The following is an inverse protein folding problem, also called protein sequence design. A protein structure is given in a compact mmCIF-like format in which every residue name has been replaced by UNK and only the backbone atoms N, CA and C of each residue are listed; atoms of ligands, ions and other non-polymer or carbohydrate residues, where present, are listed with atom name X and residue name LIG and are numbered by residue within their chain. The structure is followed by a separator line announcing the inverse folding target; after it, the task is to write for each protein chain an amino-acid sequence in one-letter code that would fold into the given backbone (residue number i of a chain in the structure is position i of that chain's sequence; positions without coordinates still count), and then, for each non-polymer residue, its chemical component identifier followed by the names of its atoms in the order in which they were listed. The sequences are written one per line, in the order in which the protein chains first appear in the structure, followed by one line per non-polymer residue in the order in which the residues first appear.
data_IF_581017548281
#
_entry.id   IF_581017548281
#
_cell.length_a   1.000
_cell.length_b   1.000
_cell.length_c   1.000
_cell.angle_alpha   90.00
_cell.angle_beta   90.00
_cell.angle_gamma   90.00
#
_symmetry.space_group_name_H-M   'P 1'
#
loop_
_entity.id
_entity.type
_entity.pdbx_description
1 polymer ?
#
# COMPACT_ATOMS: atom_id res chain seq x y z
N UNK A 1 2.83 -13.95 -13.63
CA UNK A 1 1.79 -12.89 -13.24
C UNK A 1 2.64 -11.80 -13.98
N UNK A 2 1.65 -10.96 -14.52
CA UNK A 2 2.32 -9.22 -14.83
C UNK A 2 1.52 -8.60 -14.75
N UNK A 3 1.73 -7.34 -14.82
CA UNK A 3 1.01 -6.47 -14.93
C UNK A 3 0.58 -5.71 -16.45
N UNK A 4 -0.87 -6.09 -17.44
CA UNK A 4 -0.53 -5.39 -18.81
C UNK A 4 -0.90 -3.84 -19.20
N UNK A 5 -1.32 -3.19 -17.88
CA UNK A 5 -1.43 -1.45 -18.32
C UNK A 5 -1.51 -1.04 -17.07
N UNK A 6 -1.83 0.21 -16.83
CA UNK A 6 -1.49 0.87 -15.61
C UNK A 6 -2.56 2.03 -16.26
N UNK A 7 -3.29 2.58 -15.04
CA UNK A 7 -4.40 4.04 -15.32
C UNK A 7 -3.74 4.92 -13.98
N UNK A 8 -3.30 5.95 -14.07
CA UNK A 8 -3.07 7.12 -12.70
C UNK A 8 -4.03 7.98 -13.03
N UNK A 9 -4.82 8.67 -12.43
CA UNK A 9 -5.44 9.65 -12.52
C UNK A 9 -4.71 10.75 -10.73
N UNK A 10 -4.69 11.84 -11.11
CA UNK A 10 -4.07 12.59 -9.78
C UNK A 10 -3.69 12.41 -8.82
N UNK A 11 -2.49 11.06 -9.00
CA UNK A 11 -1.41 10.31 -8.08
C UNK A 11 -0.24 10.86 -8.22
N UNK A 12 0.26 11.81 -6.95
CA UNK A 12 1.52 12.49 -7.00
C UNK A 12 1.66 13.71 -8.11
N UNK A 13 2.74 13.28 -8.75
CA UNK A 13 2.67 14.33 -9.88
C UNK A 13 1.93 13.94 -11.26
N UNK A 14 1.11 13.08 -11.78
CA UNK A 14 0.72 13.02 -12.35
C UNK A 14 -0.43 12.84 -12.53
N UNK A 15 -0.97 14.03 -13.52
CA UNK A 15 -2.28 14.39 -14.09
C UNK A 15 -3.11 13.13 -14.18
N UNK A 16 -2.52 12.83 -15.08
CA UNK A 16 -3.55 11.50 -16.17
C UNK A 16 -2.19 10.55 -17.02
N UNK A 17 -2.07 9.69 -16.92
CA UNK A 17 -1.02 8.82 -17.41
C UNK A 17 -1.34 7.49 -17.53
N UNK A 18 -1.29 6.90 -18.74
CA UNK A 18 -1.94 5.56 -19.47
C UNK A 18 -0.53 4.59 -19.62
N UNK A 19 -0.06 3.51 -19.12
CA UNK A 19 0.85 2.85 -19.40
C UNK A 19 0.58 1.34 -20.04
N UNK A 20 1.33 1.27 -21.19
CA UNK A 20 1.18 -0.80 -21.06
C UNK A 20 2.53 -0.99 -21.21
N UNK A 21 2.63 -2.70 -20.85
CA UNK A 21 3.70 -2.94 -20.25
C UNK A 21 3.93 -4.08 -21.06
N UNK A 22 4.87 -4.98 -21.34
CA UNK A 22 5.50 -6.11 -21.76
C UNK A 22 5.35 -7.20 -20.42
N UNK A 23 5.36 -8.85 -20.73
CA UNK A 23 5.88 -9.41 -19.73
C UNK A 23 6.89 -9.68 -19.23
N UNK A 24 7.95 -9.07 -19.64
CA UNK A 24 9.27 -8.73 -19.14
C UNK A 24 9.82 -7.92 -18.76
N UNK A 25 10.79 -7.57 -19.43
CA UNK A 25 11.60 -5.94 -18.60
C UNK A 25 10.90 -4.68 -19.74
N UNK A 26 10.27 -3.69 -18.65
CA UNK A 26 9.81 -2.24 -18.92
C UNK A 26 10.65 -1.75 -18.52
N UNK A 27 11.32 -0.62 -19.24
CA UNK A 27 12.04 0.74 -18.94
C UNK A 27 11.60 2.13 -18.66
N UNK A 28 11.86 2.79 -17.48
CA UNK A 28 11.18 3.90 -17.42
C UNK A 28 12.31 5.23 -17.37
N UNK A 29 12.12 5.79 -18.58
CA UNK A 29 13.54 6.69 -19.25
C UNK A 29 12.60 8.38 -19.05
N UNK A 30 13.35 9.25 -18.53
CA UNK A 30 13.36 10.56 -18.65
C UNK A 30 13.79 11.24 -17.82
N UNK A 31 13.77 12.42 -17.75
CA UNK A 31 14.65 13.73 -16.63
C UNK A 31 14.24 13.22 -14.94
N UNK A 32 14.99 14.23 -14.42
CA UNK A 32 14.46 13.51 -13.12
C UNK A 32 13.56 14.87 -12.31
N UNK A 33 12.50 14.12 -11.75
CA UNK A 33 11.33 14.79 -11.30
C UNK A 33 10.29 14.30 -12.15
N UNK A 34 10.51 13.70 -13.56
CA UNK A 34 9.50 13.24 -14.23
C UNK A 34 8.08 12.54 -13.88
N UNK A 35 8.81 11.35 -12.96
CA UNK A 35 7.82 10.87 -11.82
C UNK A 35 7.80 9.26 -11.89
N UNK A 36 9.55 8.96 -12.85
CA UNK A 36 9.28 7.81 -13.13
C UNK A 36 9.16 6.70 -11.35
N UNK A 37 9.73 7.12 -10.53
CA UNK A 37 9.35 6.46 -9.23
C UNK A 37 7.61 6.09 -8.84
N UNK A 38 7.27 7.17 -9.51
CA UNK A 38 5.81 7.58 -8.61
C UNK A 38 5.21 6.27 -9.60
N UNK A 39 5.38 6.27 -10.76
CA UNK A 39 4.99 5.22 -11.79
C UNK A 39 5.30 3.87 -10.83
N UNK A 40 6.51 3.32 -10.21
CA UNK A 40 6.25 2.18 -9.12
C UNK A 40 5.95 1.86 -8.15
N UNK A 41 5.58 3.44 -7.49
CA UNK A 41 4.96 3.23 -6.58
C UNK A 41 3.38 2.98 -6.49
N UNK A 42 2.90 3.76 -8.16
CA UNK A 42 1.43 3.30 -8.14
C UNK A 42 1.17 1.65 -8.48
N UNK A 43 2.16 1.16 -8.84
CA UNK A 43 1.92 -0.02 -8.97
C UNK A 43 2.79 -0.84 -7.83
N UNK A 44 2.99 -0.27 -6.81
CA UNK A 44 2.98 -0.76 -5.91
C UNK A 44 1.70 -1.02 -4.52
N UNK A 45 1.66 0.68 -4.73
CA UNK A 45 0.02 0.69 -4.38
C UNK A 45 -1.09 -0.26 -4.63
N UNK A 46 -1.39 -0.30 -6.24
CA UNK A 46 -2.62 -1.49 -6.43
C UNK A 46 -2.40 -2.53 -6.48
N UNK A 47 -1.11 -3.13 -5.48
CA UNK A 47 -0.50 -4.47 -5.13
C UNK A 47 -0.68 -4.59 -3.69
N UNK A 48 -0.73 -3.52 -2.39
CA UNK A 48 -0.35 -3.51 -1.09
C UNK A 48 -1.50 -2.67 -0.97
N UNK A 49 -2.35 -1.34 -1.57
CA UNK A 49 -3.52 -0.93 -1.36
C UNK A 49 -2.56 0.12 -0.33
N UNK A 50 -1.75 0.55 -0.45
CA UNK A 50 -0.65 1.44 0.21
C UNK A 50 0.66 2.30 -0.69
N UNK A 51 1.22 3.35 -0.34
CA UNK A 51 2.63 3.83 -0.67
C UNK A 51 3.45 3.16 -0.40
N UNK A 52 4.35 2.95 -1.02
CA UNK A 52 6.05 2.53 -0.37
C UNK A 52 6.49 3.51 0.16
N UNK A 53 6.62 4.76 -0.35
CA UNK A 53 7.49 5.94 -0.19
C UNK A 53 6.57 7.07 0.84
N UNK A 54 5.04 7.09 0.71
CA UNK A 54 4.83 7.97 1.90
C UNK A 54 3.06 6.79 2.62
N UNK A 55 3.56 6.49 3.59
CA UNK A 55 2.51 6.11 3.92
C UNK A 55 1.12 6.41 4.81
N UNK A 56 1.24 8.24 4.11
CA UNK A 56 0.02 8.90 4.47
C UNK A 56 -0.74 8.70 3.50
N UNK A 57 -1.79 8.26 3.59
CA UNK A 57 -2.79 8.04 1.95
C UNK A 57 -3.02 9.45 1.38
N UNK A 58 -3.41 10.56 2.19
CA UNK A 58 -3.97 11.61 1.76
C UNK A 58 -2.98 12.53 0.70
N UNK A 59 -1.23 12.27 1.16
CA UNK A 59 -0.46 13.01 0.21
C UNK A 59 0.17 12.17 -0.58
N UNK A 60 -0.47 11.67 -1.26
CA UNK A 60 -0.83 10.92 -2.32
C UNK A 60 -1.01 11.54 -3.31
N UNK A 61 -2.36 12.06 -3.11
CA UNK A 61 -3.18 13.26 -4.17
C UNK A 61 -2.82 13.75 -4.92
N UNK A 62 -2.80 14.14 -5.90
CA UNK A 62 -1.96 15.30 -6.72
C UNK A 62 -2.19 16.49 -5.78
N UNK A 63 -1.38 18.00 -6.16
CA UNK A 63 -1.50 19.20 -5.24
C UNK A 63 -2.41 19.87 -5.73
N UNK A 64 -3.47 20.25 -5.05
CA UNK A 64 -5.03 20.95 -5.21
C UNK A 64 -5.59 20.11 -6.23
N UNK A 65 -5.85 18.65 -5.76
CA UNK A 65 -6.52 17.76 -6.14
C UNK A 65 -7.10 17.29 -4.91
N UNK A 66 -8.35 16.86 -5.22
CA UNK A 66 -9.03 16.22 -3.80
C UNK A 66 -9.26 14.66 -3.61
N UNK A 67 -8.82 13.92 -4.69
CA UNK A 67 -8.91 12.43 -5.05
C UNK A 67 -7.89 11.60 -5.37
N UNK A 68 -7.52 10.80 -5.69
CA UNK A 68 -6.65 9.79 -7.07
C UNK A 68 -7.38 8.56 -7.33
N UNK A 69 -6.95 8.43 -8.37
CA UNK A 69 -7.18 6.78 -9.17
C UNK A 69 -6.56 5.91 -9.92
N UNK A 70 -6.33 4.71 -9.43
CA UNK A 70 -5.45 3.97 -9.63
C UNK A 70 -6.22 2.85 -10.26
N UNK A 71 -5.58 2.51 -11.45
CA UNK A 71 -6.62 1.39 -12.36
C UNK A 71 -5.33 0.26 -13.18
N UNK A 72 -5.42 -1.22 -12.67
CA UNK A 72 -4.24 -1.77 -13.57
C UNK A 72 -5.21 -2.85 -13.39
N UNK A 73 -4.61 -3.46 -14.96
CA UNK A 73 -4.86 -5.02 -15.26
C UNK A 73 -3.28 -5.96 -15.20
N UNK A 74 -4.02 -6.67 -14.21
CA UNK A 74 -2.96 -7.96 -13.88
C UNK A 74 -3.43 -9.85 -14.81
N UNK A 75 -2.85 -10.03 -15.23
CA UNK A 75 -2.68 -11.35 -15.70
C UNK A 75 -2.11 -11.90 -15.04
N UNK A 76 -3.32 -13.03 -14.96
CA UNK A 76 -2.22 -14.78 -14.03
C UNK A 76 -2.29 -15.52 -14.97
N UNK A 77 -1.78 -16.38 -15.96
CA UNK A 77 -2.00 -17.50 -16.84
C UNK A 77 -3.13 -16.62 -18.12
N UNK A 78 -4.21 -17.80 -18.03
CA UNK A 78 -5.32 -16.95 -18.75
C UNK A 78 -6.25 -15.90 -18.60
N UNK A 79 -6.15 -15.56 -16.96
CA UNK A 79 -7.41 -14.99 -16.38
C UNK A 79 -6.67 -13.54 -16.49
N UNK A 80 -7.45 -12.54 -16.30
CA UNK A 80 -6.70 -10.94 -15.51
C UNK A 80 -7.80 -10.37 -15.19
N UNK A 81 -7.38 -9.97 -14.05
CA UNK A 81 -7.80 -9.11 -12.91
C UNK A 81 -7.75 -7.39 -13.30
N UNK A 82 -8.74 -7.04 -13.15
CA UNK A 82 -8.76 -5.36 -12.87
C UNK A 82 -8.46 -4.61 -11.44
N UNK A 83 -7.93 -4.39 -11.19
CA UNK A 83 -7.66 -3.67 -9.73
C UNK A 83 -7.86 -2.27 -10.05
N UNK A 84 -8.62 -1.67 -8.99
CA UNK A 84 -8.84 -0.27 -9.37
C UNK A 84 -8.94 -0.04 -7.51
N UNK A 85 -8.08 1.45 -7.30
CA UNK A 85 -8.07 2.07 -6.21
C UNK A 85 -7.84 3.16 -6.42
N UNK A 86 -9.41 3.75 -5.02
CA UNK A 86 -10.29 5.43 -5.66
C UNK A 86 -9.73 5.80 -4.05
N UNK A 87 -8.93 7.35 -3.90
CA UNK A 87 -8.76 7.76 -2.46
C UNK A 87 -9.24 8.75 -2.94
N UNK A 88 -10.49 9.46 -2.01
CA UNK A 88 -11.07 10.70 -2.20
C UNK A 88 -10.94 11.48 -0.39
N UNK A 89 -10.66 12.59 -0.56
CA UNK A 89 -10.22 13.48 0.75
C UNK A 89 -11.69 13.67 1.31
N UNK A 90 -11.86 13.10 2.79
CA UNK A 90 -12.86 13.11 3.38
C UNK A 90 -13.52 11.84 3.38
N UNK A 91 -14.02 10.90 2.31
CA UNK A 91 -14.40 9.52 1.44
C UNK A 91 -13.97 8.28 2.07
N UNK A 92 -12.69 8.56 2.00
CA UNK A 92 -11.85 7.81 2.25
C UNK A 92 -11.14 6.71 0.91
N UNK A 93 -10.50 5.76 1.28
CA UNK A 93 -10.27 5.01 0.02
C UNK A 93 -11.08 3.45 -0.17
N UNK A 94 -11.43 3.57 -1.78
CA UNK A 94 -12.23 2.14 -1.68
C UNK A 94 -11.21 1.24 -2.66
N UNK A 95 -10.77 -0.25 -2.52
CA UNK A 95 -10.60 -0.98 -3.41
C UNK A 95 -11.22 -1.84 -3.99
N UNK A 96 -11.65 -2.03 -5.18
CA UNK A 96 -12.22 -2.73 -5.98
C UNK A 96 -11.24 -3.84 -6.95
N UNK A 97 -12.14 -5.59 -7.32
CA UNK A 97 -11.57 -6.19 -7.95
C UNK A 97 -12.15 -6.58 -8.91
N UNK A 98 -12.04 -6.63 -10.10
CA UNK A 98 -13.00 -6.83 -11.01
C UNK A 98 -14.58 -6.02 -11.21
N UNK A 99 -14.63 -4.55 -10.41
CA UNK A 99 -15.54 -3.88 -10.44
C UNK A 99 -16.60 -4.22 -8.70
N UNK A 100 -15.93 -5.25 -7.90
CA UNK A 100 -16.27 -5.55 -6.79
C UNK A 100 -15.41 -5.23 -5.68
N UNK A 101 -16.37 -4.37 -5.13
CA UNK A 101 -14.99 -4.15 -3.75
C UNK A 101 -15.04 -4.88 -2.72
N UNK A 102 -13.53 -4.91 -2.45
CA UNK A 102 -12.94 -5.66 -1.29
C UNK A 102 -13.88 -4.97 0.15
N UNK A 103 -14.09 -5.92 1.31
CA UNK A 103 -14.78 -5.79 2.48
C UNK A 103 -13.60 -5.35 3.26
N UNK A 104 -12.36 -6.00 3.10
CA UNK A 104 -11.36 -5.10 3.99
C UNK A 104 -10.31 -5.83 3.05
N UNK A 105 -9.16 -4.33 3.48
CA UNK A 105 -7.90 -4.34 2.69
C UNK A 105 -7.34 -5.81 3.04
N UNK A 106 -6.82 -6.33 3.64
CA UNK A 106 -6.33 -7.65 3.79
C UNK A 106 -6.64 -8.87 3.08
N UNK A 107 -8.01 -8.49 2.09
CA UNK A 107 -8.48 -9.90 1.27
C UNK A 107 -7.68 -9.55 -0.05
N UNK A 108 -7.40 -8.46 0.02
CA UNK A 108 -6.63 -7.84 -1.44
C UNK A 108 -4.47 -8.50 -1.30
N UNK A 109 -4.58 -8.02 0.09
CA UNK A 109 -2.77 -8.60 0.44
C UNK A 109 -2.28 -10.03 -0.32
N UNK A 110 -1.36 -10.12 -1.24
CA UNK A 110 -1.29 -11.31 -1.49
C UNK A 110 -1.87 -11.71 -2.56
N UNK A 111 -2.61 -11.47 -3.17
CA UNK A 111 -3.16 -11.86 -4.40
C UNK A 111 -2.30 -11.19 -5.84
N UNK A 112 -1.75 -10.03 -5.90
CA UNK A 112 -1.08 -9.40 -6.55
C UNK A 112 0.19 -9.48 -6.13
N UNK A 113 1.63 -10.21 -5.57
CA UNK A 113 2.39 -9.44 -4.79
C UNK A 113 3.65 -9.30 -5.69
N UNK A 114 4.29 -8.26 -4.97
CA UNK A 114 5.33 -7.47 -5.73
C UNK A 114 6.17 -7.33 -4.74
N UNK A 115 7.13 -6.99 -4.86
CA UNK A 115 8.70 -6.49 -4.90
C UNK A 115 9.03 -5.35 -5.42
N UNK A 116 9.61 -3.77 -4.34
CA UNK A 116 10.10 -2.82 -4.64
C UNK A 116 11.50 -2.80 -4.41
N UNK A 117 12.21 -2.58 -4.44
CA UNK A 117 13.69 -2.33 -4.21
C UNK A 117 14.13 -0.61 -4.51
N UNK A 118 14.60 0.22 -3.71
CA UNK A 118 14.66 1.43 -4.00
C UNK A 118 16.32 1.94 -3.24
N UNK A 119 17.04 3.03 -3.53
CA UNK A 119 18.17 3.52 -2.62
C UNK A 119 18.21 3.50 -1.52
N UNK A 120 17.12 3.89 -0.81
CA UNK A 120 16.69 3.58 0.67
C UNK A 120 17.00 2.47 1.23
N UNK A 121 16.74 1.14 0.72
CA UNK A 121 16.17 -0.08 1.13
C UNK A 121 17.98 -0.19 1.82
N UNK A 122 18.98 0.27 2.17
CA UNK A 122 20.41 0.79 2.80
C UNK A 122 19.79 0.58 4.25
N UNK A 123 18.57 1.04 4.40
CA UNK A 123 18.17 1.41 5.82
C UNK A 123 18.08 -0.05 6.77
N UNK A 124 17.42 -1.03 5.75
CA UNK A 124 17.54 -2.29 6.52
C UNK A 124 18.65 -2.27 6.70
N UNK A 125 19.99 -2.48 6.80
CA UNK A 125 21.33 -2.55 6.90
C UNK A 125 21.58 -1.71 8.57
N UNK A 126 21.64 -0.33 7.86
CA UNK A 126 21.71 1.05 8.65
C UNK A 126 20.98 1.41 9.87
N UNK A 127 19.37 0.84 9.75
CA UNK A 127 18.44 1.49 10.88
C UNK A 127 17.96 -0.15 11.70
N UNK A 128 17.63 0.15 12.74
CA UNK A 128 17.01 -0.16 14.00
C UNK A 128 16.42 -1.53 13.52
N UNK A 129 16.43 -2.80 14.52
CA UNK A 129 15.52 -3.78 14.30
C UNK A 129 13.82 -3.38 13.95
N UNK A 130 13.49 -2.65 14.19
CA UNK A 130 12.20 -2.05 13.65
C UNK A 130 11.85 -2.25 12.44
N UNK A 131 12.68 -1.72 11.26
CA UNK A 131 12.63 -1.23 9.91
C UNK A 131 12.32 -2.61 9.21
N UNK A 132 13.32 -3.57 9.87
CA UNK A 132 13.56 -5.00 9.27
C UNK A 132 12.58 -5.90 9.79
N UNK A 133 12.00 -5.20 10.93
CA UNK A 133 10.21 -6.57 11.31
C UNK A 133 9.30 -5.84 10.32
N UNK A 134 8.88 -4.21 9.64
CA UNK A 134 8.18 -4.14 9.04
C UNK A 134 8.31 -4.81 7.90
N UNK A 135 9.69 -4.89 7.06
CA UNK A 135 10.35 -5.50 5.98
C UNK A 135 9.80 -6.76 5.88
N UNK A 136 9.92 -7.94 6.98
CA UNK A 136 9.45 -8.74 7.53
C UNK A 136 7.96 -9.10 7.25
N UNK A 137 7.59 -8.53 7.90
CA UNK A 137 6.03 -8.53 8.23
C UNK A 137 5.31 -8.13 6.71
N UNK A 138 5.52 -7.00 6.08
CA UNK A 138 5.20 -6.91 4.85
C UNK A 138 5.51 -8.33 3.85
N UNK A 139 6.47 -8.31 3.63
CA UNK A 139 6.46 -9.99 2.74
C UNK A 139 5.86 -11.43 3.39
N UNK A 140 6.26 -11.73 4.27
CA UNK A 140 5.62 -13.01 5.00
C UNK A 140 3.78 -12.49 4.54
N UNK A 141 3.68 -11.09 4.96
CA UNK A 141 1.93 -11.21 5.04
C UNK A 141 1.41 -11.09 3.79
N UNK A 142 2.38 -11.25 2.25
CA UNK A 142 1.67 -11.26 0.87
C UNK A 142 2.01 -12.73 0.98
N UNK A 143 2.58 -13.75 1.25
CA UNK A 143 2.70 -15.10 1.32
C UNK A 143 1.53 -15.77 2.32
N UNK A 144 1.22 -15.57 3.47
CA UNK A 144 0.48 -15.97 4.37
C UNK A 144 -0.17 -15.40 5.23
N UNK A 145 -1.44 -15.60 4.80
CA UNK A 145 -2.74 -14.71 5.14
C UNK A 145 -3.26 -15.08 6.78
N UNK A 146 -2.79 -16.26 6.78
CA UNK A 146 -2.66 -17.17 8.41
C UNK A 146 -1.67 -15.37 9.38
N UNK A 147 -0.48 -15.10 8.95
CA UNK A 147 0.15 -14.52 9.43
C UNK A 147 -0.47 -13.00 9.06
N UNK A 148 -1.22 -12.40 7.96
CA UNK A 148 -1.67 -10.98 8.03
C UNK A 148 -2.40 -11.27 8.88
N UNK A 149 -3.36 -12.01 9.27
CA UNK A 149 -4.34 -12.27 10.38
C UNK A 149 -4.04 -11.71 11.76
N UNK A 150 -2.84 -12.56 12.32
CA UNK A 150 -2.53 -12.71 13.14
C UNK A 150 -1.30 -11.22 13.64
N UNK A 151 -1.27 -10.55 13.04
CA UNK A 151 -0.53 -9.28 12.79
C UNK A 151 -1.43 -8.40 13.00
N UNK A 152 -2.24 -8.54 12.59
CA UNK A 152 -3.46 -7.32 12.75
C UNK A 152 -4.06 -7.35 14.33
N UNK A 153 -4.77 -8.92 14.27
CA UNK A 153 -5.15 -8.70 15.87
C UNK A 153 -3.62 -8.75 16.64
N UNK A 154 -2.49 -8.88 16.84
CA UNK A 154 -1.35 -8.38 17.50
C UNK A 154 -1.47 -6.86 17.26
N UNK A 155 -1.33 -6.20 16.57
CA UNK A 155 -1.21 -4.71 16.07
C UNK A 155 -2.31 -3.98 16.72
N UNK A 156 -3.58 -4.37 16.69
CA UNK A 156 -5.07 -3.96 17.14
C UNK A 156 -4.94 -3.91 18.74
N UNK A 157 -4.51 -5.17 19.72
CA UNK A 157 -4.26 -6.05 20.62
C UNK A 157 -3.00 -4.83 21.52
N UNK A 158 -1.64 -4.21 21.03
CA UNK A 158 -1.01 -3.83 21.04
C UNK A 158 -1.61 -2.45 21.28
N UNK A 159 -2.35 -1.51 20.05
CA UNK A 159 -2.63 -0.18 20.39
C UNK A 159 -3.78 -0.45 21.76
N UNK A 160 -4.57 -1.13 21.91
CA UNK A 160 -5.95 -1.14 22.66
C UNK A 160 -5.01 -0.79 24.30
N UNK A 161 -3.68 -1.83 24.50
CA UNK A 161 -3.17 -1.97 25.46
C UNK A 161 -2.45 -0.52 26.13
N UNK A 162 -1.67 -0.19 24.57
CA UNK A 162 -1.43 1.45 25.10
C UNK A 162 -1.88 2.80 25.15
N UNK A 163 -3.56 2.56 24.83
CA UNK A 163 -4.51 3.46 24.88
C UNK A 163 -4.50 3.58 26.35
N UNK A 164 -4.85 1.99 27.04
CA UNK A 164 -5.30 1.98 28.35
C UNK A 164 -3.78 2.29 29.24
N UNK A 165 -2.82 1.93 29.43
CA UNK A 165 -1.60 2.37 29.71
C UNK A 165 -1.59 3.95 29.59
N UNK A 166 -1.61 4.53 28.84
CA UNK A 166 -1.67 6.02 29.09
C UNK A 166 -2.92 6.52 29.70
N UNK A 167 -4.23 6.23 29.65
CA UNK A 167 -5.12 6.76 30.56
C UNK A 167 -4.84 6.50 31.84
N UNK A 168 -4.26 4.97 32.18
CA UNK A 168 -3.91 5.02 33.60
C UNK A 168 -2.80 6.15 34.18
N UNK A 169 -2.06 5.99 33.11
CA UNK A 169 -0.82 7.47 33.83
C UNK A 169 -1.09 8.75 33.47
N UNK A 170 -1.98 8.96 32.72
CA UNK A 170 -3.14 10.29 32.97
C UNK A 170 -3.82 10.54 34.11
N UNK A 171 -4.52 9.15 34.78
CA UNK A 171 -5.47 8.96 35.85
C UNK A 171 -4.87 8.66 37.17
N UNK A 172 -3.86 8.48 37.49
CA UNK A 172 -2.74 7.91 38.56
C UNK A 172 -3.58 6.79 39.38
N UNK A 173 -4.50 6.32 39.05
CA UNK A 173 -5.11 4.78 39.47
C UNK A 173 -6.07 4.14 38.80
N UNK A 174 -5.45 2.55 38.86
CA UNK A 174 -6.16 1.56 38.34
C UNK A 174 -7.51 1.22 38.87
N UNK A 175 -8.49 0.93 37.42
CA UNK A 175 -9.86 0.74 37.43
C UNK A 175 -9.91 -0.94 37.59
N UNK A 176 -10.07 -1.78 38.04
CA UNK A 176 -10.17 -3.49 37.94
C UNK A 176 -11.49 -3.35 37.34
N UNK A 177 -12.35 -2.66 36.96
CA UNK A 177 -13.74 -3.13 36.56
C UNK A 177 -13.36 -2.48 35.01
N UNK A 178 -12.70 -2.19 34.40
CA UNK A 178 -12.65 -1.77 33.05
C UNK A 178 -11.71 -2.39 32.00
#
# INVERSE_FOLDING_TARGET
MHLKNLQINQFKNHSQSSFSFTEQVNCFVGDNGAGKTNILDAIHYLSQSKSYFNHIDAQNIQFKMDYFMLKGNFTKKETTDEIQCNLKEGEGKVLKKNQKKYKRFSEHIGQFPSVIISPTDSNLILEGSEVRRKYLDSSISQYKQSYLKSLINYNKALKQRNALLKQLSERGYFDELS
#
